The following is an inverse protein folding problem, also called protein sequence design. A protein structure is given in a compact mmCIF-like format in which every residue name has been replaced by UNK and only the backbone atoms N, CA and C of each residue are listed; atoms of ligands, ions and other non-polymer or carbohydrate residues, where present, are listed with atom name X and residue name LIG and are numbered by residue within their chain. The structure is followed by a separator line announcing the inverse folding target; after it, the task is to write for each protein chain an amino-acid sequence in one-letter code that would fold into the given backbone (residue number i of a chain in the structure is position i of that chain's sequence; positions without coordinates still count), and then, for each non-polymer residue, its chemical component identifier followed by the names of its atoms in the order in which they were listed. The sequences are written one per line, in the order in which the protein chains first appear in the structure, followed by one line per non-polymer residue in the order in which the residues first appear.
data_IF_586618381010
#
_entry.id   IF_586618381010
#
_cell.length_a   1.000
_cell.length_b   1.000
_cell.length_c   1.000
_cell.angle_alpha   90.00
_cell.angle_beta   90.00
_cell.angle_gamma   90.00
#
_symmetry.space_group_name_H-M   'P 1'
#
loop_
_entity.id
_entity.type
_entity.pdbx_description
1 polymer ?
#
# COMPACT_ATOMS: atom_id res chain seq x y z
N UNK A 1 25.35 5.06 13.27
CA UNK A 1 25.91 4.24 11.95
C UNK A 1 25.27 4.87 10.97
N UNK A 2 25.76 6.05 10.28
CA UNK A 2 25.51 6.23 8.68
C UNK A 2 26.19 4.93 7.85
N UNK A 3 25.66 4.30 6.96
CA UNK A 3 26.13 3.14 6.48
C UNK A 3 27.26 3.10 5.30
N UNK A 4 27.30 4.71 4.74
CA UNK A 4 28.16 4.66 4.22
C UNK A 4 27.77 4.18 2.62
N UNK A 5 26.38 4.14 2.19
CA UNK A 5 26.22 3.87 1.23
C UNK A 5 25.02 5.25 1.00
N UNK A 6 25.11 5.52 -0.59
CA UNK A 6 24.18 6.48 -1.03
C UNK A 6 22.63 5.78 -1.16
N UNK A 7 21.96 6.61 -0.95
CA UNK A 7 20.77 6.16 -0.57
C UNK A 7 19.94 5.98 -2.21
N UNK A 8 20.84 6.48 -3.76
CA UNK A 8 20.29 5.73 -5.09
C UNK A 8 21.83 5.52 -5.63
N UNK A 9 21.56 5.00 -6.90
CA UNK A 9 22.74 4.59 -7.23
C UNK A 9 23.65 6.22 -7.86
N UNK A 10 24.82 5.94 -8.37
CA UNK A 10 25.69 6.74 -8.75
C UNK A 10 24.88 7.68 -10.17
N UNK A 11 24.47 7.17 -11.17
CA UNK A 11 23.06 7.04 -12.31
C UNK A 11 21.73 6.65 -11.71
N UNK A 12 20.70 7.72 -11.49
CA UNK A 12 19.49 7.05 -10.91
C UNK A 12 19.09 7.33 -12.76
N UNK A 13 18.15 6.31 -12.98
CA UNK A 13 17.31 6.57 -13.94
C UNK A 13 15.45 6.56 -13.22
N UNK A 14 14.67 7.79 -14.19
CA UNK A 14 13.63 7.72 -13.91
C UNK A 14 12.66 6.75 -13.78
N UNK A 15 12.29 6.17 -12.72
CA UNK A 15 11.48 5.08 -13.12
C UNK A 15 9.90 5.59 -13.10
N UNK A 16 9.20 5.07 -13.85
CA UNK A 16 7.77 4.83 -14.55
C UNK A 16 6.98 4.34 -13.76
N UNK A 17 7.01 5.22 -12.36
CA UNK A 17 5.90 3.81 -11.54
C UNK A 17 4.07 4.29 -12.05
N UNK A 18 3.70 3.71 -12.30
CA UNK A 18 1.82 4.24 -12.16
C UNK A 18 1.39 4.36 -10.59
N UNK A 19 1.14 5.53 -10.41
CA UNK A 19 0.67 5.87 -8.71
C UNK A 19 -0.89 5.73 -9.31
N UNK A 20 -1.48 4.86 -8.85
CA UNK A 20 -3.07 5.25 -8.97
C UNK A 20 -3.49 6.67 -8.24
N UNK A 21 -4.37 7.66 -8.54
CA UNK A 21 -4.76 8.15 -8.00
C UNK A 21 -6.05 8.16 -7.46
N UNK A 22 -6.24 8.15 -6.16
CA UNK A 22 -7.58 7.66 -5.29
C UNK A 22 -8.01 9.03 -4.82
N UNK A 23 -9.45 8.96 -5.61
CA UNK A 23 -10.11 10.66 -5.04
C UNK A 23 -10.57 10.47 -3.36
N UNK A 24 -10.56 11.29 -2.44
CA UNK A 24 -10.99 11.10 -1.49
C UNK A 24 -12.60 11.45 -0.66
N UNK A 25 -13.03 10.39 -1.26
CA UNK A 25 -14.41 10.62 -0.82
C UNK A 25 -14.79 10.33 0.59
N UNK A 26 -14.88 9.17 1.04
CA UNK A 26 -15.54 9.37 2.78
C UNK A 26 -14.18 8.00 3.18
N UNK A 27 -13.86 8.30 4.49
CA UNK A 27 -13.42 7.50 4.92
C UNK A 27 -13.84 7.74 6.48
N UNK A 28 -13.47 6.19 6.99
CA UNK A 28 -13.68 5.76 8.31
C UNK A 28 -12.91 6.56 9.18
N UNK A 29 -13.70 6.46 10.42
CA UNK A 29 -13.02 6.66 11.99
C UNK A 29 -11.55 6.05 12.18
N UNK A 30 -11.05 6.64 13.46
CA UNK A 30 -9.49 6.25 13.26
C UNK A 30 -9.84 4.72 13.71
N UNK A 31 -10.57 4.47 14.70
CA UNK A 31 -10.97 2.92 15.35
C UNK A 31 -11.38 2.28 14.35
N UNK A 32 -12.39 2.30 13.54
CA UNK A 32 -12.87 1.53 12.33
C UNK A 32 -11.89 1.26 11.04
N UNK A 33 -11.04 2.34 10.88
CA UNK A 33 -10.04 2.45 10.03
C UNK A 33 -8.99 1.28 10.54
N UNK A 34 -8.45 1.69 11.90
CA UNK A 34 -7.72 0.00 12.42
C UNK A 34 -7.99 -0.84 12.49
N UNK A 35 -9.28 -1.49 12.41
CA UNK A 35 -9.80 -2.16 12.39
C UNK A 35 -9.95 -3.75 11.11
N UNK A 36 -10.37 -2.45 9.91
CA UNK A 36 -10.13 -2.67 8.64
C UNK A 36 -9.02 -2.72 8.15
N UNK A 37 -7.59 -2.60 8.35
CA UNK A 37 -6.63 -2.10 7.96
C UNK A 37 -6.44 -1.40 7.17
N UNK A 38 -7.69 -0.73 6.58
CA UNK A 38 -7.49 0.82 5.47
C UNK A 38 -8.41 1.77 6.26
N UNK A 39 -8.60 3.07 6.10
CA UNK A 39 -9.58 3.92 6.25
C UNK A 39 -10.57 4.20 4.53
N UNK A 40 -9.96 3.43 4.10
CA UNK A 40 -10.74 4.28 2.85
C UNK A 40 -11.88 3.13 2.66
N UNK A 41 -13.25 2.89 2.82
CA UNK A 41 -14.04 1.43 2.40
C UNK A 41 -14.05 1.33 1.43
N UNK A 42 -13.56 2.06 -0.14
CA UNK A 42 -14.08 1.57 -1.24
C UNK A 42 -12.36 0.64 -0.89
N UNK A 43 -11.58 0.61 -0.08
CA UNK A 43 -10.29 -1.03 -0.49
C UNK A 43 -10.74 -1.75 0.87
N UNK A 44 -12.22 -1.82 1.58
CA UNK A 44 -12.21 -2.75 2.79
C UNK A 44 -13.41 -3.71 1.89
N UNK A 45 -12.82 -4.11 1.34
CA UNK A 45 -13.11 -5.62 0.04
C UNK A 45 -12.99 -7.05 0.88
N UNK A 46 -14.51 -8.10 1.33
CA UNK A 46 -14.18 -9.29 1.56
C UNK A 46 -12.70 -10.06 0.84
N UNK A 47 -12.31 -10.69 1.84
CA UNK A 47 -11.28 -11.35 1.52
C UNK A 47 -12.02 -12.84 0.86
N UNK A 48 -12.17 -13.60 -0.44
CA UNK A 48 -12.44 -14.35 -1.05
C UNK A 48 -11.10 -15.31 -1.56
N UNK A 49 -10.49 -15.32 -0.88
CA UNK A 49 -9.31 -16.41 -0.99
C UNK A 49 -9.07 -17.33 -0.52
N UNK A 50 -9.77 -18.49 -1.81
CA UNK A 50 -8.98 -20.20 -0.97
C UNK A 50 -8.17 -20.36 -0.95
N UNK A 51 -7.77 -21.04 0.40
CA UNK A 51 -6.45 -21.38 0.86
C UNK A 51 -5.40 -22.21 -0.57
N UNK A 52 -4.50 -21.90 -1.03
CA UNK A 52 -3.37 -22.08 -1.72
C UNK A 52 -3.37 -23.60 -1.72
N UNK A 53 -3.41 -23.77 -2.79
CA UNK A 53 -3.33 -25.56 -3.09
C UNK A 53 -2.13 -26.14 -2.40
N UNK A 54 -2.35 -26.68 -1.56
CA UNK A 54 -1.47 -27.67 -0.56
C UNK A 54 -0.87 -28.92 -1.64
N UNK A 55 -0.36 -28.77 -2.69
CA UNK A 55 0.70 -29.96 -3.05
C UNK A 55 1.55 -30.21 -2.11
#
# INVERSE_FOLDING_TARGET
MEYGISPLPENPVPAMAYVPYQQLEAVYGVEQGLMAGTIFPVLDKPFYGCGGNKR
#
